data_IF_945557043970
#
_entry.id   IF_945557043970
#
_cell.length_a   1.000
_cell.length_b   1.000
_cell.length_c   1.000
_cell.angle_alpha   90.00
_cell.angle_beta   90.00
_cell.angle_gamma   90.00
#
_symmetry.space_group_name_H-M   'P 1'
#
loop_
_entity.id
_entity.type
_entity.pdbx_description
1 polymer ?
#
# COMPACT_ATOMS: atom_id res chain seq x y z
N UNK A 1 23.13 5.40 -0.62
CA UNK A 1 22.08 4.38 -1.60
C UNK A 1 20.97 4.69 -0.53
N UNK A 2 20.22 5.24 -0.28
CA UNK A 2 18.88 5.38 0.23
C UNK A 2 17.54 5.23 -0.76
N UNK A 3 17.89 6.36 -1.91
CA UNK A 3 16.85 6.32 -3.04
C UNK A 3 16.21 5.49 -3.85
N UNK A 4 16.66 4.42 -3.33
CA UNK A 4 15.87 2.92 -4.72
C UNK A 4 15.13 2.09 -3.74
N UNK A 5 14.67 2.39 -2.46
CA UNK A 5 13.71 2.33 -1.60
C UNK A 5 12.32 2.62 -1.71
N UNK A 6 12.11 4.51 -1.88
CA UNK A 6 11.12 5.51 -2.60
C UNK A 6 10.86 5.24 -3.81
N UNK A 7 11.86 4.95 -4.35
CA UNK A 7 11.95 5.04 -6.17
C UNK A 7 10.41 4.35 -6.52
N UNK A 8 10.98 2.65 -5.69
CA UNK A 8 10.19 1.62 -6.13
C UNK A 8 8.72 1.46 -5.12
N UNK A 9 7.96 2.78 -4.82
CA UNK A 9 7.20 2.86 -4.04
C UNK A 9 6.39 3.70 -4.91
N UNK A 10 6.28 4.20 -6.14
CA UNK A 10 5.57 4.77 -6.59
C UNK A 10 4.61 3.86 -7.57
N UNK A 11 3.50 3.33 -7.29
CA UNK A 11 2.44 3.03 -7.63
C UNK A 11 1.76 1.26 -7.04
N UNK A 12 1.04 0.54 -7.68
CA UNK A 12 0.34 -0.48 -7.21
C UNK A 12 0.87 -1.24 -6.38
N UNK A 13 0.37 -1.13 -4.86
CA UNK A 13 0.62 -1.87 -3.82
C UNK A 13 0.14 -3.74 -4.23
N UNK A 14 0.71 -4.26 -3.92
CA UNK A 14 0.69 -5.90 -4.35
C UNK A 14 0.80 -6.64 -3.31
N UNK A 15 0.32 -7.45 -3.22
CA UNK A 15 0.48 -8.58 -1.61
C UNK A 15 2.18 -9.22 -1.72
N UNK A 16 2.42 -9.81 -2.76
CA UNK A 16 3.66 -9.96 -3.04
C UNK A 16 4.51 -8.50 -2.19
N UNK A 17 4.22 -7.60 -2.81
CA UNK A 17 5.46 -6.13 -2.80
C UNK A 17 4.89 -5.96 -1.17
N UNK A 18 3.94 -6.20 -0.42
CA UNK A 18 4.09 -5.72 0.88
C UNK A 18 4.77 -7.14 1.56
N UNK A 19 4.56 -8.28 1.47
CA UNK A 19 5.46 -9.47 1.55
C UNK A 19 6.95 -9.22 2.21
N UNK A 20 7.18 -8.36 0.96
CA UNK A 20 8.50 -8.24 0.58
C UNK A 20 9.17 -7.03 1.70
N UNK A 21 8.32 -5.52 2.10
CA UNK A 21 8.70 -4.80 2.97
C UNK A 21 8.33 -5.44 4.24
N UNK A 22 7.09 -6.36 4.42
CA UNK A 22 6.94 -6.67 6.05
C UNK A 22 7.77 -8.02 6.08
N UNK A 23 8.47 -8.19 5.31
CA UNK A 23 9.24 -9.07 6.07
C UNK A 23 8.44 -10.51 6.21
N UNK A 24 7.24 -10.20 5.77
CA UNK A 24 6.40 -11.63 5.99
C UNK A 24 5.84 -12.22 4.72
N UNK A 25 4.85 -13.68 5.06
CA UNK A 25 5.00 -14.66 3.92
C UNK A 25 3.61 -13.42 3.24
N UNK A 26 3.36 -14.44 2.04
CA UNK A 26 2.36 -13.65 1.31
C UNK A 26 1.08 -13.59 1.87
N UNK A 27 0.40 -15.08 2.68
CA UNK A 27 -0.65 -15.00 3.09
C UNK A 27 -0.73 -14.24 4.17
N UNK A 28 0.25 -13.98 5.31
CA UNK A 28 0.42 -13.00 6.15
C UNK A 28 -0.03 -11.79 5.94
N UNK A 29 0.73 -11.21 4.75
CA UNK A 29 0.71 -9.94 4.22
C UNK A 29 -0.61 -9.55 3.61
N UNK A 30 -1.59 -10.54 2.83
CA UNK A 30 -3.20 -10.99 1.94
C UNK A 30 -3.89 -10.00 3.59
N UNK A 31 -3.82 -10.48 4.91
CA UNK A 31 -4.51 -10.91 5.90
C UNK A 31 -4.65 -8.91 6.03
N UNK A 32 -3.13 -8.84 6.45
CA UNK A 32 -2.82 -7.40 6.66
C UNK A 32 -3.22 -6.13 5.54
N UNK A 33 -3.08 -6.77 4.07
CA UNK A 33 -3.82 -6.33 3.49
C UNK A 33 -5.19 -5.65 3.72
N UNK A 34 -6.01 -6.64 3.59
CA UNK A 34 -7.28 -7.04 3.99
C UNK A 34 -7.68 -5.87 4.92
N UNK A 35 -7.30 -6.45 6.27
CA UNK A 35 -7.53 -5.42 7.43
C UNK A 35 -7.33 -3.72 7.29
N UNK A 36 -6.24 -3.35 6.29
CA UNK A 36 -5.55 -1.75 5.87
C UNK A 36 -6.63 -1.86 5.33
N UNK A 37 -7.91 -2.44 4.23
CA UNK A 37 -8.78 -2.01 3.53
C UNK A 37 -9.98 -1.74 4.30
N UNK A 38 -10.14 -2.36 4.94
CA UNK A 38 -11.23 -2.22 6.23
C UNK A 38 -11.17 -1.38 6.72
N UNK A 39 -9.60 -0.83 7.12
CA UNK A 39 -9.49 -0.06 8.02
C UNK A 39 -9.57 1.32 6.98
N UNK A 40 -9.59 1.82 5.99
CA UNK A 40 -9.43 2.95 5.01
C UNK A 40 -8.18 3.06 4.70
N UNK A 41 -6.87 2.16 5.53
CA UNK A 41 -5.60 3.08 5.28
C UNK A 41 -5.24 2.53 3.25
N UNK A 42 -5.72 1.41 2.85
CA UNK A 42 -5.68 1.04 1.57
C UNK A 42 -6.86 1.19 0.94
N UNK A 43 -7.06 1.68 -0.46
CA UNK A 43 -7.71 1.06 -1.45
C UNK A 43 -7.61 0.02 -2.29
N UNK A 44 -8.46 -0.23 -3.42
CA UNK A 44 -8.49 -1.29 -4.35
C UNK A 44 -8.44 -0.41 -5.40
N UNK A 45 -7.43 -0.62 -6.25
CA UNK A 45 -7.30 0.33 -7.35
C UNK A 45 -8.28 -0.15 -8.72
N UNK A 46 -8.57 0.86 -9.36
CA UNK A 46 -10.12 0.21 -10.83
C UNK A 46 -8.85 -0.33 -11.56
N UNK A 47 -7.86 -1.24 -11.60
CA UNK A 47 -6.66 -1.32 -12.97
C UNK A 47 -7.46 -2.44 -13.22
N UNK A 48 -8.47 -2.28 -14.47
CA UNK A 48 -9.04 -3.81 -14.72
C UNK A 48 -8.39 -4.83 -15.80
N UNK A 49 -8.36 -5.41 -15.00
CA UNK A 49 -7.33 -7.04 -14.96
C UNK A 49 -7.04 -7.92 -13.72
N UNK A 50 -6.56 -8.98 -14.23
CA UNK A 50 -6.14 -9.94 -13.23
C UNK A 50 -5.82 -9.85 -12.30
N UNK A 51 -4.97 -8.55 -11.98
CA UNK A 51 -3.67 -7.82 -11.01
C UNK A 51 -4.72 -7.20 -9.89
N UNK A 52 -4.46 -7.80 -9.13
CA UNK A 52 -4.88 -7.07 -7.61
C UNK A 52 -4.12 -6.20 -7.04
N UNK A 53 -4.39 -4.73 -7.55
CA UNK A 53 -3.62 -3.39 -7.22
C UNK A 53 -4.37 -2.88 -5.96
N UNK A 54 -3.32 -2.25 -4.63
CA UNK A 54 -3.94 -1.82 -3.60
C UNK A 54 -3.03 0.02 -3.82
N UNK A 55 -3.63 1.26 -3.10
CA UNK A 55 -3.54 2.09 -3.29
C UNK A 55 -2.90 2.55 -1.68
N UNK A 56 -2.43 3.19 -0.99
CA UNK A 56 -2.18 4.01 -0.08
C UNK A 56 -3.32 5.13 0.07
N UNK A 57 -4.56 4.40 0.61
CA UNK A 57 -5.17 5.73 1.09
C UNK A 57 -4.90 6.28 2.43
N UNK A 58 -3.85 6.94 2.07
CA UNK A 58 -3.34 7.97 3.67
C UNK A 58 -4.46 8.90 3.87
N UNK A 59 -5.49 8.71 4.66
CA UNK A 59 -5.78 10.20 4.70
C UNK A 59 -4.58 11.04 4.67
N UNK A 60 -4.52 12.24 3.76
CA UNK A 60 -3.62 12.93 3.88
C UNK A 60 -3.77 13.84 5.25
N UNK A 61 -2.71 13.27 6.07
CA UNK A 61 -2.36 13.71 7.45
C UNK A 61 -2.79 15.61 7.28
N UNK A 62 -4.12 16.21 8.14
CA UNK A 62 -4.22 17.02 7.50
C UNK A 62 -3.37 18.27 8.13
N UNK A 63 -2.52 18.94 6.62
CA UNK A 63 -1.73 19.50 6.57
C UNK A 63 -2.26 20.83 7.54
N UNK A 64 -1.73 21.22 8.85
CA UNK A 64 -2.13 22.11 9.04
C UNK A 64 -0.97 23.00 8.50
N UNK A 65 -1.32 23.56 7.67
CA UNK A 65 -0.86 25.01 7.05
C UNK A 65 -1.87 26.16 7.38
N UNK A 66 -1.62 26.50 8.78
CA UNK A 66 -1.20 27.41 9.14
C UNK A 66 -1.74 28.99 8.85
N UNK A 67 -2.17 29.90 9.72
CA UNK A 67 -2.50 31.42 9.39
C UNK A 67 -2.92 32.08 8.38
#
# INVERSE_FOLDING_TARGET
>A
MLNCLLDGFEGKLTSSKWAAIAKCSADTALRDITTLLVLGVLRKSPAGGRSSAYELSLPEAPTSRTG
#
